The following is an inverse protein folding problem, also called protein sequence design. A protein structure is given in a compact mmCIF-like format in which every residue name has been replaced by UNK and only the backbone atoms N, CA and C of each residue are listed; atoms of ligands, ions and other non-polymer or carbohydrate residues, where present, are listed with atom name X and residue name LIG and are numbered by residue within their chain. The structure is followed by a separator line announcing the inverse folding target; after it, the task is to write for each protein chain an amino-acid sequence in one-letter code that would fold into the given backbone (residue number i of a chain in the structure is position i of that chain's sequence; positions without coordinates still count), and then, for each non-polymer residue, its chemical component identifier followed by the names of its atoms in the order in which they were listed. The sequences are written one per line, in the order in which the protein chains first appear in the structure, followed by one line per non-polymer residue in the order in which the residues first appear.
data_IF_112551336514
#
_entry.id   IF_112551336514
#
_cell.length_a   1.000
_cell.length_b   1.000
_cell.length_c   1.000
_cell.angle_alpha   90.00
_cell.angle_beta   90.00
_cell.angle_gamma   90.00
#
_symmetry.space_group_name_H-M   'P 1'
#
loop_
_entity.id
_entity.type
_entity.pdbx_description
1 polymer ?
#
# COMPACT_ATOMS: atom_id res chain seq x y z
N UNK A 1 24.79 -7.75 43.54
CA UNK A 1 23.71 -8.01 44.38
C UNK A 1 22.33 -6.94 44.15
N UNK A 2 21.55 -6.77 43.54
CA UNK A 2 20.65 -5.80 42.82
C UNK A 2 19.61 -5.45 44.43
N UNK A 3 20.14 -5.82 45.45
CA UNK A 3 18.89 -5.97 46.52
C UNK A 3 18.93 -4.62 47.65
N UNK A 4 20.09 -3.23 47.19
CA UNK A 4 19.91 -2.34 46.94
C UNK A 4 19.68 -0.67 46.12
N UNK A 5 19.26 0.05 46.91
CA UNK A 5 19.06 0.98 45.73
C UNK A 5 20.33 1.99 45.54
N UNK A 6 21.12 1.41 46.38
CA UNK A 6 22.52 2.27 45.96
C UNK A 6 23.52 1.47 44.74
N UNK A 7 22.71 -0.06 44.66
CA UNK A 7 23.55 -0.60 43.59
C UNK A 7 22.68 0.17 41.86
N UNK A 8 22.28 0.60 41.87
CA UNK A 8 21.69 1.14 40.74
C UNK A 8 22.39 2.63 40.25
N UNK A 9 23.01 2.68 39.08
CA UNK A 9 23.31 4.45 38.75
C UNK A 9 22.02 4.70 37.80
N UNK A 10 21.95 6.18 37.93
CA UNK A 10 20.85 6.82 37.63
C UNK A 10 21.61 7.96 36.65
N UNK A 11 21.15 7.94 35.39
CA UNK A 11 21.05 9.28 34.64
C UNK A 11 19.64 9.50 34.01
N UNK A 12 19.68 11.12 33.60
CA UNK A 12 19.03 11.67 32.91
C UNK A 12 19.32 11.41 31.59
N UNK A 13 18.46 10.92 30.52
CA UNK A 13 19.02 10.98 28.65
C UNK A 13 18.40 11.87 28.06
N UNK A 14 17.17 12.70 28.79
CA UNK A 14 16.51 13.79 28.10
C UNK A 14 15.62 14.80 29.11
N UNK A 15 15.86 16.09 29.11
CA UNK A 15 15.26 16.76 29.97
C UNK A 15 14.73 18.16 29.14
N UNK A 16 14.33 18.08 27.77
CA UNK A 16 13.87 19.09 27.13
C UNK A 16 12.75 18.81 26.93
N UNK A 17 11.13 19.30 27.90
CA UNK A 17 10.55 19.56 28.13
C UNK A 17 9.61 18.10 28.87
N UNK A 18 8.30 17.96 29.01
CA UNK A 18 7.80 16.62 29.10
C UNK A 18 7.91 15.20 28.44
N UNK A 19 9.24 14.86 28.45
CA UNK A 19 9.60 13.71 27.96
C UNK A 19 10.03 12.31 28.27
N UNK A 20 10.14 11.06 27.91
CA UNK A 20 9.74 9.75 27.77
C UNK A 20 8.91 9.15 28.43
N UNK A 21 7.12 9.51 28.13
CA UNK A 21 6.54 8.40 27.88
C UNK A 21 6.72 7.57 27.40
N UNK A 22 5.80 6.58 27.83
CA UNK A 22 6.01 5.06 26.56
C UNK A 22 6.94 5.00 25.70
N UNK A 23 8.15 4.87 26.92
CA UNK A 23 9.23 4.40 26.47
C UNK A 23 9.50 2.99 26.81
N UNK A 24 10.55 2.83 25.45
CA UNK A 24 10.80 1.25 24.89
C UNK A 24 12.64 0.78 25.11
N UNK A 25 13.08 0.25 25.16
CA UNK A 25 14.45 0.01 25.44
C UNK A 25 14.73 -1.15 24.50
N UNK A 26 15.64 -1.26 23.58
CA UNK A 26 16.27 -2.50 22.86
C UNK A 26 18.36 -1.81 23.06
N UNK A 27 19.07 -3.32 23.15
CA UNK A 27 20.23 -3.34 22.92
C UNK A 27 21.24 -4.14 21.49
N UNK A 28 22.09 -3.34 20.88
CA UNK A 28 22.21 -3.97 19.48
C UNK A 28 23.27 -5.11 20.32
N UNK A 29 24.09 -5.23 19.09
CA UNK A 29 25.43 -6.53 19.16
C UNK A 29 26.16 -6.10 19.58
N UNK A 30 26.79 -4.50 19.67
CA UNK A 30 27.70 -4.08 20.19
C UNK A 30 27.76 -3.65 21.44
N UNK A 31 26.45 -3.82 21.99
CA UNK A 31 25.95 -3.39 23.72
C UNK A 31 25.62 -1.92 23.78
N UNK A 32 25.21 -1.19 22.61
CA UNK A 32 24.87 -0.02 22.27
C UNK A 32 23.26 0.48 22.84
N UNK A 33 22.62 1.32 23.26
CA UNK A 33 21.55 1.21 24.36
C UNK A 33 20.60 2.24 23.12
N UNK A 34 19.47 1.13 22.79
CA UNK A 34 18.64 2.26 22.52
C UNK A 34 16.95 2.41 22.90
N UNK A 35 16.97 3.83 23.20
CA UNK A 35 15.28 4.39 23.44
C UNK A 35 15.03 4.62 22.56
N UNK A 36 13.31 4.25 22.75
CA UNK A 36 12.18 4.88 21.77
C UNK A 36 11.58 5.66 23.21
N UNK A 37 10.71 6.86 22.98
CA UNK A 37 10.11 7.82 23.83
C UNK A 37 9.29 8.76 22.86
N UNK A 38 8.23 9.05 23.94
CA UNK A 38 7.46 10.34 23.40
C UNK A 38 7.90 11.06 24.34
N UNK A 39 7.86 12.35 23.04
CA UNK A 39 7.26 13.74 23.70
C UNK A 39 6.42 14.13 23.75
N UNK A 40 5.51 14.64 24.84
CA UNK A 40 4.92 15.00 24.94
C UNK A 40 4.50 16.84 24.76
N UNK A 41 6.02 17.64 25.05
CA UNK A 41 4.88 19.15 24.87
C UNK A 41 5.45 19.42 23.27
N UNK A 42 5.99 18.59 22.28
CA UNK A 42 6.46 18.86 21.24
C UNK A 42 5.35 17.59 20.09
N UNK A 43 4.68 16.79 21.00
CA UNK A 43 3.79 15.76 20.71
C UNK A 43 4.25 14.69 19.41
N UNK A 44 6.11 14.75 19.46
CA UNK A 44 6.95 13.55 18.55
C UNK A 44 7.30 11.73 18.92
N UNK A 45 7.60 11.25 18.04
CA UNK A 45 8.29 10.56 18.67
C UNK A 45 9.85 10.82 18.54
N UNK A 46 10.16 10.57 19.93
CA UNK A 46 11.81 10.85 19.81
C UNK A 46 12.62 9.21 20.15
N UNK A 47 14.33 9.30 19.76
CA UNK A 47 14.75 8.47 20.12
C UNK A 47 15.92 9.00 20.55
N UNK A 48 16.64 8.14 21.93
CA UNK A 48 17.85 8.41 22.28
C UNK A 48 18.87 6.92 22.14
N UNK A 49 20.22 7.45 22.44
CA UNK A 49 20.90 6.27 22.05
C UNK A 49 22.36 6.40 23.11
N UNK A 50 23.47 5.39 23.35
CA UNK A 50 24.52 5.96 24.06
C UNK A 50 25.29 4.18 23.75
N UNK A 51 26.12 4.07 23.23
CA UNK A 51 27.08 3.17 22.79
C UNK A 51 28.19 2.99 24.13
N UNK A 52 28.64 3.69 24.71
CA UNK A 52 29.50 3.97 26.24
C UNK A 52 29.08 5.01 27.20
N UNK A 53 30.19 4.56 28.65
CA UNK A 53 29.49 5.38 29.31
C UNK A 53 27.86 5.89 29.66
N UNK A 54 27.44 5.02 29.72
CA UNK A 54 26.08 5.33 30.06
C UNK A 54 25.27 5.67 30.83
N UNK A 55 26.53 5.71 32.32
CA UNK A 55 25.81 6.64 33.38
C UNK A 55 26.42 8.19 33.17
N UNK A 56 26.86 8.46 32.14
CA UNK A 56 26.69 10.15 32.33
C UNK A 56 25.57 10.38 30.87
N UNK A 57 24.96 11.63 31.45
CA UNK A 57 24.48 12.51 30.79
C UNK A 57 25.05 12.77 29.25
N UNK A 58 26.24 13.19 28.93
CA UNK A 58 26.87 13.57 28.25
C UNK A 58 26.86 12.38 26.75
N UNK A 59 26.80 11.28 27.72
CA UNK A 59 27.29 10.24 26.50
C UNK A 59 25.71 9.54 25.64
N UNK A 60 24.49 10.47 25.89
CA UNK A 60 23.56 10.27 25.40
C UNK A 60 23.33 11.25 24.21
N UNK A 61 22.73 10.39 23.00
CA UNK A 61 22.29 11.75 21.89
C UNK A 61 20.92 11.51 21.68
N UNK A 62 20.03 12.48 21.21
CA UNK A 62 18.67 12.47 21.08
C UNK A 62 18.34 12.73 19.57
N UNK A 63 17.35 12.26 19.40
CA UNK A 63 16.60 12.95 17.83
C UNK A 63 15.57 12.44 17.84
N UNK A 64 14.75 13.41 16.70
CA UNK A 64 13.60 13.39 16.29
C UNK A 64 13.52 12.07 15.35
N UNK A 65 11.99 11.17 15.51
CA UNK A 65 12.04 10.13 14.49
C UNK A 65 11.15 10.76 13.44
N UNK A 66 10.11 11.26 14.27
CA UNK A 66 8.38 11.44 13.76
C UNK A 66 7.96 12.73 14.71
N UNK A 67 7.35 13.89 13.68
CA UNK A 67 7.09 15.00 14.33
C UNK A 67 5.89 15.28 13.48
N UNK A 68 5.38 14.42 12.55
CA UNK A 68 4.40 14.43 11.69
C UNK A 68 2.74 14.33 12.32
N UNK A 69 2.25 15.42 13.14
CA UNK A 69 1.41 15.20 13.85
C UNK A 69 1.56 15.61 15.38
N UNK A 70 0.59 14.53 16.40
CA UNK A 70 0.60 13.79 17.61
C UNK A 70 1.22 12.32 17.27
N UNK A 71 2.17 12.11 17.29
CA UNK A 71 2.95 10.67 16.99
C UNK A 71 3.64 10.03 18.51
N UNK A 72 4.16 8.92 18.19
CA UNK A 72 5.37 8.49 19.40
C UNK A 72 4.24 7.75 20.60
N UNK A 73 3.26 8.11 20.45
CA UNK A 73 2.33 7.42 21.89
C UNK A 73 2.47 5.61 21.62
N UNK A 74 2.98 5.19 22.96
CA UNK A 74 2.68 3.66 23.39
C UNK A 74 4.06 3.37 22.45
N UNK A 75 5.22 3.58 22.50
CA UNK A 75 6.06 3.05 21.36
C UNK A 75 7.20 2.16 21.94
N UNK A 76 7.09 1.24 20.83
CA UNK A 76 7.73 -0.43 21.56
C UNK A 76 8.92 -0.21 20.22
N UNK A 77 10.40 -0.81 20.45
CA UNK A 77 11.67 -0.92 19.67
C UNK A 77 12.12 -1.99 20.03
N UNK A 78 12.42 -2.96 18.59
CA UNK A 78 13.22 -3.48 18.27
C UNK A 78 14.53 -3.65 17.88
N UNK A 79 15.52 -4.39 17.58
CA UNK A 79 16.21 -4.42 16.62
C UNK A 79 16.84 -6.05 15.59
N UNK A 80 16.76 -5.23 14.40
CA UNK A 80 16.95 -6.50 13.49
C UNK A 80 18.76 -7.18 13.73
N UNK A 81 18.95 -8.16 12.96
CA UNK A 81 20.19 -8.74 12.90
C UNK A 81 21.32 -7.99 12.13
N UNK A 82 21.25 -6.87 11.45
CA UNK A 82 22.39 -6.15 11.00
C UNK A 82 21.95 -4.73 11.68
N UNK A 83 21.93 -4.60 12.90
CA UNK A 83 21.55 -3.72 14.29
C UNK A 83 20.43 -2.27 13.46
N UNK A 84 19.53 -2.73 12.25
CA UNK A 84 18.49 -1.65 12.15
C UNK A 84 17.50 -1.54 13.56
N UNK A 85 17.45 -0.30 13.55
CA UNK A 85 16.26 0.11 14.23
C UNK A 85 14.83 -0.36 13.67
N UNK A 86 13.79 -0.77 14.37
CA UNK A 86 12.19 -0.59 13.85
C UNK A 86 11.45 -0.17 15.24
N UNK A 87 10.77 0.81 15.18
CA UNK A 87 9.84 1.59 16.12
C UNK A 87 8.80 1.24 15.75
N UNK A 88 7.34 0.18 16.43
CA UNK A 88 6.03 0.13 16.31
C UNK A 88 5.61 2.22 17.11
N UNK A 89 4.64 2.32 16.84
CA UNK A 89 3.76 3.52 17.41
C UNK A 89 2.55 4.02 17.36
N UNK A 90 2.07 4.95 18.27
CA UNK A 90 0.93 4.86 17.49
C UNK A 90 0.45 6.54 17.58
N UNK A 91 0.40 7.00 16.14
CA UNK A 91 -0.50 8.56 15.74
C UNK A 91 -1.88 8.75 16.20
N UNK A 92 -1.93 9.51 17.37
CA UNK A 92 -3.12 10.28 17.87
C UNK A 92 -3.66 11.06 17.35
N UNK A 93 -3.56 11.90 16.13
CA UNK A 93 -3.47 12.91 15.03
C UNK A 93 -4.34 11.75 14.20
N UNK A 94 -4.60 10.67 13.66
CA UNK A 94 -4.43 10.08 12.33
C UNK A 94 -5.71 8.70 13.42
N UNK A 95 -5.08 8.25 14.35
CA UNK A 95 -5.69 6.76 14.62
C UNK A 95 -5.16 5.93 13.80
N UNK A 96 -3.60 5.78 13.75
CA UNK A 96 -3.21 4.87 13.10
C UNK A 96 -2.15 4.02 13.54
N UNK A 97 -1.70 2.91 13.30
CA UNK A 97 -0.73 2.20 13.92
C UNK A 97 0.28 2.64 12.98
N UNK A 98 1.70 3.14 12.74
CA UNK A 98 2.46 3.52 12.32
C UNK A 98 4.07 2.87 12.69
N UNK A 99 5.09 2.49 11.72
CA UNK A 99 6.41 1.99 11.46
C UNK A 99 7.49 2.91 11.40
N UNK A 100 8.46 2.92 11.77
CA UNK A 100 9.79 3.22 11.67
C UNK A 100 11.10 2.66 11.93
N UNK A 101 12.04 2.81 11.01
CA UNK A 101 13.34 2.55 10.85
C UNK A 101 14.53 2.99 10.41
N UNK A 102 15.25 2.73 10.82
CA UNK A 102 16.67 3.31 10.38
C UNK A 102 17.48 2.62 9.14
N UNK A 103 16.90 1.29 8.55
CA UNK A 103 17.52 0.36 8.14
C UNK A 103 18.32 1.05 6.69
N UNK A 104 17.45 1.93 6.13
CA UNK A 104 18.53 2.50 4.74
C UNK A 104 19.38 4.14 5.11
N UNK A 105 20.05 4.15 6.54
CA UNK A 105 20.72 4.66 7.21
C UNK A 105 20.06 6.46 7.69
N UNK A 106 18.67 6.08 7.52
CA UNK A 106 18.15 7.23 7.92
C UNK A 106 16.69 7.13 8.43
N UNK A 107 15.95 7.63 9.33
CA UNK A 107 14.03 7.22 9.34
C UNK A 107 13.68 7.92 8.51
N UNK A 108 12.72 6.32 8.31
CA UNK A 108 11.91 6.15 7.31
C UNK A 108 10.79 5.97 8.28
N UNK A 109 9.61 6.46 7.90
CA UNK A 109 7.86 6.37 8.32
C UNK A 109 7.92 5.76 7.47
N UNK A 110 6.65 4.82 8.13
CA UNK A 110 5.03 4.43 7.04
C UNK A 110 3.93 4.24 7.98
N UNK A 111 2.65 4.27 7.00
CA UNK A 111 1.66 3.48 8.42
C UNK A 111 1.46 1.97 8.08
N UNK A 112 1.27 1.38 8.54
CA UNK A 112 0.70 -0.11 8.60
C UNK A 112 -0.61 -0.48 8.41
N UNK A 113 -1.48 0.06 9.49
CA UNK A 113 -2.78 0.03 9.65
C UNK A 113 -3.24 1.68 9.91
N UNK A 114 -4.21 1.99 8.93
CA UNK A 114 -4.89 2.96 9.26
C UNK A 114 -7.01 2.96 9.22
N UNK A 115 -7.12 1.82 9.50
CA UNK A 115 -8.49 1.26 9.50
C UNK A 115 -9.44 1.31 10.56
N UNK A 116 -9.80 2.46 10.98
CA UNK A 116 -10.17 2.90 12.21
C UNK A 116 -9.38 3.98 13.29
N UNK A 117 -9.99 3.47 14.52
CA UNK A 117 -8.35 3.79 15.50
C UNK A 117 -7.96 2.86 16.24
N UNK A 118 -6.64 2.44 15.12
CA UNK A 118 -5.43 1.04 15.81
C UNK A 118 -4.18 1.44 16.19
N UNK A 119 -3.95 0.77 16.14
CA UNK A 119 -2.25 1.01 16.91
C UNK A 119 -1.87 1.42 17.87
N UNK A 120 -3.22 1.39 19.11
CA UNK A 120 -2.88 1.96 20.28
C UNK A 120 -2.18 0.31 21.30
N UNK A 121 -1.56 0.37 22.14
CA UNK A 121 -0.67 -0.46 23.02
C UNK A 121 0.37 -1.54 22.25
N UNK A 122 0.79 -0.62 21.23
CA UNK A 122 1.23 -1.76 20.39
C UNK A 122 3.01 -2.21 20.85
N UNK A 123 3.16 -3.02 20.74
CA UNK A 123 4.41 -4.22 20.89
C UNK A 123 5.06 -4.45 19.64
N UNK A 124 6.45 -4.51 19.19
CA UNK A 124 7.07 -5.06 17.67
C UNK A 124 8.60 -6.24 18.58
N UNK A 125 8.24 -7.02 18.26
CA UNK A 125 9.36 -8.05 17.70
C UNK A 125 9.89 -8.37 16.53
N UNK A 126 11.21 -8.85 16.96
CA UNK A 126 11.29 -9.30 15.14
C UNK A 126 11.91 -10.72 15.13
N UNK A 127 12.26 -11.72 14.22
CA UNK A 127 12.47 -13.11 14.29
C UNK A 127 13.88 -13.22 13.49
N UNK A 128 14.05 -14.25 14.11
CA UNK A 128 15.62 -14.46 12.90
C UNK A 128 15.69 -14.44 11.53
N UNK A 129 14.90 -14.12 11.07
CA UNK A 129 14.71 -13.80 9.20
C UNK A 129 14.60 -12.33 9.21
N UNK A 130 14.74 -11.43 10.34
CA UNK A 130 14.65 -9.99 10.42
C UNK A 130 12.97 -9.83 9.72
N UNK A 131 12.27 -10.84 10.02
CA UNK A 131 10.88 -10.38 9.80
C UNK A 131 10.10 -9.69 11.20
N UNK A 132 9.54 -8.06 10.86
CA UNK A 132 9.03 -7.43 11.89
C UNK A 132 7.47 -7.85 12.51
N UNK A 133 7.38 -8.07 13.69
CA UNK A 133 6.09 -8.85 14.09
C UNK A 133 5.53 -7.76 15.13
N UNK A 134 3.89 -7.22 14.51
CA UNK A 134 3.37 -6.63 15.88
C UNK A 134 2.00 -6.38 16.03
N UNK A 135 2.02 -6.39 17.25
CA UNK A 135 0.76 -6.90 18.13
C UNK A 135 0.13 -5.46 18.28
N UNK A 136 -1.34 -5.35 18.57
CA UNK A 136 -1.66 -3.87 18.86
C UNK A 136 -3.05 -4.13 19.05
N UNK A 137 -3.91 -3.04 19.59
CA UNK A 137 -5.37 -2.82 20.11
C UNK A 137 -6.01 -1.88 18.47
N UNK A 138 -7.09 -2.46 18.37
CA UNK A 138 -8.15 -2.07 17.50
C UNK A 138 -9.18 -1.14 18.14
N UNK A 139 -9.19 -0.58 18.57
CA UNK A 139 -9.85 0.64 19.80
C UNK A 139 -11.27 1.06 18.61
N UNK A 140 -11.53 0.71 17.78
CA UNK A 140 -12.52 0.86 16.82
C UNK A 140 -13.18 -0.32 16.96
N UNK A 141 -13.02 -1.56 16.60
CA UNK A 141 -13.87 -2.92 16.38
C UNK A 141 -13.35 -3.45 17.86
N UNK A 142 -12.62 -2.89 18.88
CA UNK A 142 -12.22 -3.51 20.63
C UNK A 142 -11.42 -4.67 20.27
N UNK A 143 -10.87 -4.94 19.23
CA UNK A 143 -10.14 -6.26 18.78
C UNK A 143 -8.27 -6.27 18.83
N UNK A 144 -7.92 -7.39 19.24
CA UNK A 144 -6.75 -7.68 18.81
C UNK A 144 -6.10 -8.25 17.84
N UNK A 145 -4.99 -7.10 17.72
CA UNK A 145 -4.76 -7.16 15.76
C UNK A 145 -3.05 -7.48 15.84
N UNK A 146 -2.73 -8.23 14.49
CA UNK A 146 -1.31 -8.16 14.36
C UNK A 146 -0.78 -7.75 13.21
N UNK A 147 0.18 -7.28 12.91
CA UNK A 147 0.62 -6.89 11.85
C UNK A 147 2.23 -7.83 11.33
N UNK A 148 2.22 -7.89 10.20
CA UNK A 148 3.87 -8.33 9.56
C UNK A 148 4.41 -8.32 8.28
N UNK A 149 5.77 -7.90 8.28
CA UNK A 149 6.41 -7.15 7.27
C UNK A 149 6.87 -8.82 6.06
N UNK A 150 6.25 -9.76 6.37
CA UNK A 150 6.47 -11.31 5.54
C UNK A 150 7.07 -11.00 3.93
N UNK A 151 6.58 -9.72 3.59
CA UNK A 151 7.10 -9.49 2.05
C UNK A 151 8.32 -8.55 2.81
N UNK A 152 9.68 -7.94 2.01
CA UNK A 152 10.38 -7.61 1.80
C UNK A 152 9.92 -5.92 1.19
N UNK A 153 8.92 -5.37 1.86
CA UNK A 153 9.70 -3.72 1.70
C UNK A 153 8.11 -2.88 2.53
N UNK A 154 8.15 -2.81 3.94
CA UNK A 154 7.27 -1.74 4.78
C UNK A 154 7.83 -0.40 4.23
N UNK A 155 8.53 -0.38 2.95
CA UNK A 155 8.93 1.25 2.25
C UNK A 155 7.49 1.48 1.16
N UNK A 156 7.12 0.99 1.15
CA UNK A 156 6.28 1.51 -0.05
C UNK A 156 4.48 1.33 0.46
N UNK A 157 4.02 1.25 1.67
CA UNK A 157 2.51 1.52 1.83
C UNK A 157 1.65 0.44 1.22
N UNK A 158 2.28 -0.76 0.74
CA UNK A 158 1.50 -2.00 0.44
C UNK A 158 2.53 -3.38 0.70
N UNK A 159 1.92 -3.89 1.37
CA UNK A 159 2.01 -5.26 1.40
C UNK A 159 2.67 -6.03 2.95
N UNK A 160 2.53 -5.42 3.68
CA UNK A 160 1.91 -6.06 5.79
C UNK A 160 0.65 -6.72 5.70
N UNK A 161 1.11 -8.08 6.33
CA UNK A 161 -0.15 -9.13 6.98
C UNK A 161 -0.97 -8.25 7.83
N UNK A 162 -1.90 -7.62 7.89
CA UNK A 162 -3.09 -7.64 9.11
C UNK A 162 -3.92 -9.11 9.72
N UNK A 163 -3.61 -9.30 10.95
CA UNK A 163 -4.94 -9.99 11.11
C UNK A 163 -5.21 -10.13 12.00
N UNK A 164 -6.45 -9.99 12.46
CA UNK A 164 -7.59 -10.29 13.55
C UNK A 164 -7.18 -11.37 14.88
N UNK A 165 -6.31 -11.42 15.83
CA UNK A 165 -5.98 -12.34 16.84
C UNK A 165 -7.22 -12.58 17.77
N UNK A 166 -7.51 -11.83 18.11
CA UNK A 166 -8.76 -11.91 18.99
C UNK A 166 -9.75 -11.03 18.56
N UNK A 167 -11.29 -11.36 18.69
CA UNK A 167 -11.96 -10.46 17.69
C UNK A 167 -13.27 -10.30 19.42
N UNK A 168 -13.01 -11.28 20.59
CA UNK A 168 -13.92 -10.82 21.64
C UNK A 168 -13.51 -9.15 22.48
N UNK A 169 -14.88 -8.84 22.80
CA UNK A 169 -14.98 -6.99 22.48
C UNK A 169 -13.94 -6.83 24.07
N UNK A 170 -13.14 -5.50 23.95
CA UNK A 170 -11.89 -5.18 24.72
C UNK A 170 -10.70 -6.23 24.97
N UNK A 171 -10.32 -7.17 23.79
CA UNK A 171 -9.30 -7.25 24.06
C UNK A 171 -7.57 -6.77 23.55
N UNK A 172 -7.03 -6.53 24.23
CA UNK A 172 -5.82 -6.09 24.36
C UNK A 172 -5.49 -4.67 24.75
N UNK A 173 -6.84 -4.24 24.93
CA UNK A 173 -7.32 -2.30 25.33
C UNK A 173 -6.18 -2.16 26.36
N UNK A 174 -5.55 -2.34 27.21
CA UNK A 174 -4.45 -1.69 28.31
C UNK A 174 -3.07 -2.59 27.89
N UNK A 175 -2.90 -3.18 27.23
CA UNK A 175 -1.57 -3.80 26.87
C UNK A 175 -1.93 -4.88 25.84
N UNK A 176 -0.64 -4.97 25.25
CA UNK A 176 -0.41 -6.16 24.51
C UNK A 176 1.46 -6.27 24.68
N UNK A 177 1.81 -7.17 24.74
CA UNK A 177 2.96 -7.89 24.46
C UNK A 177 3.47 -9.11 23.46
N UNK A 178 4.54 -8.72 22.17
CA UNK A 178 4.53 -9.95 21.49
C UNK A 178 6.26 -10.56 21.71
N UNK A 179 6.74 -11.67 21.13
CA UNK A 179 7.83 -12.09 21.30
C UNK A 179 7.98 -13.32 20.41
N UNK A 180 9.13 -13.65 19.94
CA UNK A 180 9.41 -14.65 18.82
C UNK A 180 10.21 -15.81 19.42
N UNK A 181 9.70 -16.94 19.01
CA UNK A 181 10.53 -18.18 19.50
C UNK A 181 11.66 -18.47 18.12
N UNK A 182 12.83 -19.08 18.68
CA UNK A 182 13.89 -19.46 17.85
C UNK A 182 13.39 -20.56 16.26
N UNK A 183 12.11 -20.90 16.88
CA UNK A 183 11.13 -21.58 15.66
C UNK A 183 10.88 -20.94 14.67
N UNK A 184 10.67 -19.01 15.33
CA UNK A 184 10.01 -18.46 14.48
C UNK A 184 8.47 -18.13 15.05
N UNK A 185 8.03 -19.51 15.87
CA UNK A 185 6.31 -19.04 16.38
C UNK A 185 6.10 -17.63 16.93
N UNK A 186 4.99 -17.16 16.88
CA UNK A 186 4.97 -15.76 17.72
C UNK A 186 4.00 -16.27 18.30
N UNK A 187 4.83 -15.37 19.94
CA UNK A 187 3.65 -15.48 20.96
C UNK A 187 3.28 -13.72 21.27
N UNK A 188 1.50 -14.04 21.84
CA UNK A 188 1.25 -12.59 22.07
C UNK A 188 0.47 -12.93 23.80
N UNK A 189 0.58 -11.76 24.35
CA UNK A 189 0.00 -12.04 25.46
C UNK A 189 -0.63 -10.78 25.90
N UNK A 190 -1.86 -10.51 26.13
CA UNK A 190 -2.61 -9.68 26.18
C UNK A 190 -3.55 -9.67 27.20
N UNK A 191 -4.40 -8.29 27.61
CA UNK A 191 -5.86 -7.81 28.45
C UNK A 191 -6.88 -8.33 27.78
N UNK A 192 -7.81 -9.60 28.44
CA UNK A 192 -9.01 -9.34 28.34
C UNK A 192 -9.70 -8.47 28.61
N UNK A 193 -10.35 -7.27 28.59
CA UNK A 193 -10.99 -6.10 29.42
C UNK A 193 -12.31 -6.25 29.76
N UNK A 194 -13.03 -7.67 28.92
CA UNK A 194 -14.59 -7.74 29.35
C UNK A 194 -14.41 -8.36 30.42
N UNK A 195 -13.42 -9.74 30.57
CA UNK A 195 -13.28 -10.45 31.64
C UNK A 195 -12.53 -10.47 33.15
N UNK A 196 -11.58 -9.53 32.67
CA UNK A 196 -10.43 -9.37 33.59
C UNK A 196 -9.32 -10.03 33.90
N UNK A 197 -8.89 -10.96 32.50
CA UNK A 197 -8.05 -12.10 32.47
C UNK A 197 -6.82 -11.33 31.52
N UNK A 198 -6.18 -12.25 31.98
CA UNK A 198 -4.63 -12.96 31.42
C UNK A 198 -4.79 -13.60 30.04
N UNK A 199 -5.02 -13.23 28.46
CA UNK A 199 -4.95 -14.02 27.79
C UNK A 199 -3.14 -14.33 27.11
N UNK A 200 -3.50 -15.62 26.47
CA UNK A 200 -2.34 -16.02 25.35
C UNK A 200 -2.62 -16.46 24.12
N UNK A 201 -2.02 -15.78 23.02
CA UNK A 201 -2.49 -16.77 21.46
C UNK A 201 -1.08 -17.01 21.12
N UNK A 202 -0.96 -17.68 20.52
CA UNK A 202 0.18 -18.08 19.88
C UNK A 202 0.03 -17.85 18.18
N UNK A 203 0.82 -18.14 17.51
CA UNK A 203 0.79 -18.31 15.68
C UNK A 203 1.82 -19.32 15.21
N UNK A 204 1.32 -20.71 15.51
CA UNK A 204 2.67 -21.33 15.32
C UNK A 204 3.02 -21.49 13.62
N UNK A 205 4.20 -21.71 13.03
CA UNK A 205 4.63 -21.96 12.08
C UNK A 205 4.41 -20.84 10.96
N UNK A 206 5.09 -19.58 11.82
CA UNK A 206 5.80 -18.30 11.04
C UNK A 206 6.62 -18.39 10.22
N UNK A 207 7.81 -19.49 9.90
CA UNK A 207 8.61 -19.48 9.42
C UNK A 207 8.43 -19.33 8.05
N UNK A 208 9.74 -18.24 7.39
CA UNK A 208 9.69 -17.78 5.89
C UNK A 208 9.45 -18.69 5.38
N UNK A 209 9.80 -19.78 5.41
CA UNK A 209 9.47 -21.23 4.89
C UNK A 209 8.03 -22.12 4.63
N UNK A 210 7.34 -21.98 5.76
CA UNK A 210 6.07 -22.42 6.01
C UNK A 210 4.50 -21.31 5.77
N UNK A 211 4.87 -20.46 4.78
CA UNK A 211 3.63 -19.69 4.44
C UNK A 211 2.56 -20.22 4.10
N UNK A 212 1.43 -20.01 4.60
CA UNK A 212 0.33 -20.50 4.14
C UNK A 212 -0.04 -18.64 3.30
N UNK A 213 -0.21 -18.69 2.15
CA UNK A 213 -0.48 -18.31 1.51
C UNK A 213 -0.40 -17.94 -0.45
N UNK A 214 -0.21 -17.26 -0.94
CA UNK A 214 -0.28 -17.12 -2.22
C UNK A 214 0.65 -15.82 -2.66
N UNK A 215 1.44 -16.69 -3.79
CA UNK A 215 2.62 -15.44 -4.45
C UNK A 215 2.13 -15.77 -6.16
N UNK A 216 2.75 -14.64 -7.15
CA UNK A 216 2.42 -14.48 -8.22
C UNK A 216 3.87 -14.28 -8.79
N UNK A 217 3.86 -14.84 -9.41
CA UNK A 217 5.09 -14.37 -10.85
C UNK A 217 4.62 -14.86 -12.24
N UNK A 218 4.76 -13.57 -13.00
CA UNK A 218 5.58 -11.80 -12.80
C UNK A 218 5.18 -11.13 -12.04
N UNK A 219 5.53 -10.21 -11.97
CA UNK A 219 4.99 -9.06 -11.11
C UNK A 219 3.33 -8.51 -11.84
N UNK A 220 2.35 -8.53 -11.21
CA UNK A 220 1.19 -7.90 -11.78
C UNK A 220 1.35 -6.54 -12.60
N UNK A 221 0.34 -6.14 -13.64
CA UNK A 221 0.24 -5.15 -14.56
C UNK A 221 -0.17 -3.93 -13.18
N UNK A 222 0.72 -2.71 -13.77
CA UNK A 222 0.74 -1.56 -12.64
C UNK A 222 -0.52 -1.25 -12.20
N UNK A 223 -1.00 -1.03 -10.93
CA UNK A 223 -2.09 -0.72 -10.12
C UNK A 223 -3.29 -1.65 -9.54
N UNK A 224 -2.20 -3.12 -10.51
CA UNK A 224 -3.38 -4.52 -9.69
C UNK A 224 -2.40 -4.80 -8.64
N UNK A 225 -2.99 -5.71 -7.37
CA UNK A 225 -2.41 -5.95 -6.18
C UNK A 225 -2.91 -7.80 -6.09
N UNK A 226 -2.57 -8.55 -5.43
CA UNK A 226 -2.37 -9.79 -5.24
C UNK A 226 -2.29 -9.51 -3.75
N UNK A 227 -3.42 -10.06 -2.84
CA UNK A 227 -3.48 -10.06 -1.13
C UNK A 227 -3.12 -11.66 -1.46
N UNK A 228 -1.55 -11.52 -0.74
CA UNK A 228 -1.06 -12.76 -0.55
C UNK A 228 -1.85 -14.04 0.76
N UNK A 229 -2.54 -13.66 1.28
CA UNK A 229 -3.35 -14.35 2.42
C UNK A 229 -4.78 -15.32 1.50
N UNK A 230 -5.58 -14.30 1.18
CA UNK A 230 -6.87 -14.78 0.42
C UNK A 230 -6.54 -15.40 -0.96
N UNK A 231 -5.73 -15.29 -1.97
CA UNK A 231 -5.40 -15.22 -3.48
C UNK A 231 -5.95 -14.23 -4.27
N UNK A 232 -7.07 -13.15 -3.62
CA UNK A 232 -7.64 -12.16 -4.37
C UNK A 232 -6.88 -11.05 -4.86
N UNK A 233 -7.35 -10.65 -6.36
CA UNK A 233 -6.64 -10.39 -7.30
C UNK A 233 -7.03 -9.02 -7.16
N UNK A 234 -6.53 -7.79 -6.37
CA UNK A 234 -7.77 -6.55 -6.58
C UNK A 234 -7.41 -5.44 -7.28
N UNK A 235 -7.78 -3.94 -7.17
CA UNK A 235 -6.95 -2.89 -8.00
C UNK A 235 -7.62 -2.43 -9.44
N UNK A 236 -7.39 -1.02 -9.74
CA UNK A 236 -7.21 -1.13 -10.81
C UNK A 236 -6.08 -0.55 -11.77
N UNK A 237 -6.12 -1.48 -13.13
CA UNK A 237 -4.72 -1.19 -13.73
C UNK A 237 -4.27 -0.16 -14.49
N UNK A 238 -3.61 1.07 -14.00
CA UNK A 238 -3.15 2.20 -14.56
C UNK A 238 -2.19 2.44 -15.85
N UNK A 239 -1.68 1.23 -16.44
CA UNK A 239 -0.82 0.47 -18.00
C UNK A 239 -1.13 -0.49 -19.01
N UNK A 240 -1.44 -0.24 -19.76
CA UNK A 240 -1.44 -0.89 -20.78
C UNK A 240 -0.58 -2.38 -20.59
N UNK A 241 -1.38 -3.44 -20.50
CA UNK A 241 -0.32 -4.48 -20.42
C UNK A 241 -0.82 -5.73 -21.95
N UNK A 242 0.20 -6.36 -22.99
CA UNK A 242 -0.17 -7.35 -23.44
C UNK A 242 -0.70 -8.52 -22.48
N UNK A 243 -1.40 -9.62 -23.46
CA UNK A 243 -1.51 -10.95 -22.96
C UNK A 243 0.10 -12.08 -22.40
N UNK A 244 0.04 -11.79 -21.10
CA UNK A 244 0.96 -12.21 -19.91
C UNK A 244 0.22 -13.55 -19.39
N UNK A 245 0.72 -14.24 -19.51
CA UNK A 245 0.68 -15.29 -18.28
C UNK A 245 1.29 -15.89 -16.63
N UNK A 246 0.87 -15.25 -15.89
CA UNK A 246 0.84 -15.53 -14.53
C UNK A 246 1.21 -16.78 -13.80
N UNK A 247 1.85 -17.05 -13.03
CA UNK A 247 1.51 -18.26 -12.05
C UNK A 247 1.50 -17.83 -10.25
N UNK A 248 0.66 -18.41 -9.94
CA UNK A 248 -0.31 -18.02 -9.22
C UNK A 248 0.32 -19.67 -8.34
N UNK A 249 0.84 -19.51 -7.11
CA UNK A 249 1.52 -20.53 -6.18
C UNK A 249 0.62 -20.26 -4.50
N UNK A 250 0.09 -21.39 -4.40
CA UNK A 250 -0.46 -21.47 -3.09
C UNK A 250 0.51 -22.31 -2.20
N UNK A 251 0.95 -22.05 -0.88
CA UNK A 251 1.29 -23.14 0.19
C UNK A 251 0.92 -22.83 1.11
N UNK A 252 0.82 -24.58 2.15
CA UNK A 252 0.59 -24.93 2.99
C UNK A 252 1.71 -25.66 3.79
N UNK A 253 1.48 -26.46 4.85
CA UNK A 253 2.44 -27.28 5.67
C UNK A 253 2.36 -28.56 4.76
N UNK A 254 1.76 -28.61 3.93
CA UNK A 254 1.90 -30.10 2.96
C UNK A 254 2.57 -29.53 1.78
N UNK A 255 3.00 -28.55 1.70
CA UNK A 255 3.48 -27.96 0.17
C UNK A 255 3.20 -26.81 -0.30
N UNK A 256 3.62 -26.85 -1.74
CA UNK A 256 2.71 -25.81 -2.41
C UNK A 256 2.09 -26.54 -4.22
N UNK A 257 1.26 -25.73 -4.42
CA UNK A 257 0.50 -26.40 -5.53
C UNK A 257 0.78 -24.61 -6.82
N UNK A 258 0.28 -24.83 -7.72
CA UNK A 258 0.07 -23.82 -8.55
C UNK A 258 -0.69 -23.74 -9.75
N UNK A 259 -1.30 -22.60 -9.93
CA UNK A 259 -2.46 -22.16 -11.27
C UNK A 259 -1.50 -21.46 -12.05
N UNK A 260 -2.55 -21.19 -13.21
CA UNK A 260 -1.62 -19.95 -13.92
C UNK A 260 -3.16 -19.33 -14.68
N UNK A 261 -3.31 -17.90 -14.60
CA UNK A 261 -3.78 -17.26 -15.22
C UNK A 261 -3.32 -15.90 -16.27
N UNK A 262 -4.30 -15.94 -17.30
CA UNK A 262 -3.96 -14.42 -18.33
C UNK A 262 -4.28 -13.16 -17.98
N UNK A 263 -3.58 -12.11 -18.07
CA UNK A 263 -3.85 -10.83 -17.76
C UNK A 263 -3.47 -9.92 -18.92
N UNK A 264 -4.55 -9.16 -19.35
CA UNK A 264 -4.58 -8.49 -20.77
C UNK A 264 -4.87 -7.20 -20.09
N UNK A 265 -4.15 -6.02 -20.25
CA UNK A 265 -4.82 -4.35 -19.84
C UNK A 265 -5.24 -3.67 -21.49
N UNK A 266 -5.94 -3.28 -21.62
CA UNK A 266 -6.47 -3.22 -23.05
C UNK A 266 -7.09 -1.57 -22.26
N UNK A 267 -7.50 -0.72 -23.75
CA UNK A 267 -7.72 0.94 -22.92
C UNK A 267 -9.45 0.46 -23.04
N UNK A 268 -10.48 1.46 -22.70
CA UNK A 268 -11.75 1.36 -22.95
C UNK A 268 -12.26 1.69 -24.23
N UNK A 269 -13.17 1.35 -25.06
CA UNK A 269 -13.57 1.19 -26.08
C UNK A 269 -14.00 2.87 -26.45
N UNK A 270 -13.72 3.45 -27.51
CA UNK A 270 -13.36 4.65 -27.91
C UNK A 270 -14.90 5.04 -27.96
N UNK A 271 -15.85 6.07 -26.96
CA UNK A 271 -17.20 6.85 -28.10
C UNK A 271 -16.84 7.72 -29.03
N UNK A 272 -17.95 7.55 -29.90
CA UNK A 272 -17.57 7.84 -31.24
C UNK A 272 -19.12 8.59 -31.67
N UNK A 273 -19.11 10.06 -31.74
CA UNK A 273 -20.07 10.55 -32.42
C UNK A 273 -19.61 11.67 -33.67
N UNK A 274 -20.62 12.13 -34.01
CA UNK A 274 -20.85 13.27 -35.08
C UNK A 274 -21.89 14.33 -34.61
N UNK A 275 -21.58 15.50 -35.10
CA UNK A 275 -22.62 16.77 -35.39
C UNK A 275 -22.42 17.47 -36.08
N UNK A 276 -23.33 17.82 -37.19
CA UNK A 276 -24.46 17.47 -37.53
C UNK A 276 -24.15 15.97 -38.20
N UNK A 277 -25.46 15.07 -37.88
CA UNK A 277 -25.05 13.28 -38.34
C UNK A 277 -26.13 13.09 -39.39
N UNK A 278 -26.89 14.27 -39.79
CA UNK A 278 -27.05 14.53 -41.68
C UNK A 278 -26.15 15.53 -42.30
N UNK A 279 -25.64 15.48 -43.08
CA UNK A 279 -25.23 16.23 -43.91
C UNK A 279 -26.56 16.79 -45.11
N UNK A 280 -26.81 17.60 -45.97
CA UNK A 280 -26.58 18.47 -47.01
C UNK A 280 -25.87 19.04 -47.47
N UNK A 281 -25.22 19.02 -48.66
CA UNK A 281 -23.93 19.44 -49.27
C UNK A 281 -24.58 19.97 -50.87
N UNK A 282 -24.07 21.25 -51.03
CA UNK A 282 -24.03 21.48 -52.96
C UNK A 282 -22.93 21.58 -53.12
N UNK A 283 -23.49 20.81 -54.61
CA UNK A 283 -22.28 20.30 -55.56
C UNK A 283 -21.40 21.96 -55.98
N UNK A 284 -19.94 21.42 -55.86
CA UNK A 284 -19.07 22.58 -56.18
C UNK A 284 -19.44 23.85 -55.12
N UNK A 285 -19.54 23.44 -54.22
CA UNK A 285 -19.82 24.76 -52.99
C UNK A 285 -19.26 24.22 -51.98
N UNK A 286 -18.37 24.92 -50.79
CA UNK A 286 -18.34 24.83 -49.80
C UNK A 286 -19.63 25.44 -48.99
N UNK A 287 -19.62 23.83 -47.94
CA UNK A 287 -20.20 24.07 -46.93
C UNK A 287 -19.54 24.71 -45.40
N UNK A 288 -20.40 25.24 -44.46
CA UNK A 288 -20.41 25.22 -43.23
C UNK A 288 -20.46 24.78 -42.28
N UNK A 289 -20.73 23.04 -42.55
CA UNK A 289 -20.99 21.85 -41.81
C UNK A 289 -19.75 21.29 -42.36
N UNK A 290 -18.78 21.49 -42.62
CA UNK A 290 -17.02 21.29 -42.99
C UNK A 290 -16.21 22.02 -42.63
N UNK A 291 -15.34 21.64 -42.23
CA UNK A 291 -14.86 20.10 -41.55
C UNK A 291 -15.84 19.59 -40.51
N UNK A 292 -15.92 18.90 -40.76
CA UNK A 292 -17.38 17.58 -39.92
C UNK A 292 -16.28 16.75 -38.58
N UNK A 293 -16.06 17.46 -37.87
CA UNK A 293 -15.03 16.36 -36.32
C UNK A 293 -16.06 15.69 -36.22
N UNK A 294 -14.65 14.42 -35.88
CA UNK A 294 -15.30 13.54 -34.74
C UNK A 294 -15.17 13.94 -33.20
N UNK A 295 -16.29 13.70 -32.49
CA UNK A 295 -15.75 13.54 -31.28
C UNK A 295 -15.86 12.71 -30.69
N UNK A 296 -14.63 12.53 -29.90
CA UNK A 296 -14.36 11.32 -28.89
C UNK A 296 -14.75 11.39 -27.60
N UNK A 297 -15.16 10.30 -26.80
CA UNK A 297 -15.36 10.30 -25.33
C UNK A 297 -14.53 9.12 -24.35
N UNK A 298 -14.15 8.74 -23.56
CA UNK A 298 -13.42 7.88 -23.53
C UNK A 298 -12.20 7.94 -23.41
N UNK A 299 -11.21 6.95 -22.56
CA UNK A 299 -9.87 7.04 -22.66
C UNK A 299 -8.99 6.12 -23.43
N UNK A 300 -7.98 6.37 -24.25
CA UNK A 300 -7.22 5.60 -25.00
C UNK A 300 -6.91 5.98 -26.46
N UNK A 301 -5.44 5.85 -27.02
CA UNK A 301 -5.25 6.28 -28.24
C UNK A 301 -5.77 5.68 -29.41
N UNK A 302 -6.95 6.65 -29.84
CA UNK A 302 -7.02 6.01 -31.35
C UNK A 302 -5.99 5.19 -32.25
N UNK A 303 -6.15 4.07 -32.43
CA UNK A 303 -4.79 3.49 -33.37
C UNK A 303 -5.08 3.27 -34.87
N UNK A 304 -6.63 3.50 -35.39
CA UNK A 304 -6.86 3.58 -36.85
C UNK A 304 -8.09 4.00 -36.76
N UNK A 305 -8.50 4.53 -38.20
CA UNK A 305 -9.60 5.29 -38.33
C UNK A 305 -10.40 4.77 -39.69
N UNK A 306 -11.70 4.54 -39.39
CA UNK A 306 -12.08 3.57 -40.97
C UNK A 306 -13.55 4.00 -41.67
N UNK A 307 -14.21 4.24 -42.88
CA UNK A 307 -15.24 5.05 -43.01
C UNK A 307 -15.51 3.97 -44.29
N UNK A 308 -17.02 3.46 -44.38
CA UNK A 308 -17.48 2.47 -45.16
C UNK A 308 -19.56 3.22 -45.63
N UNK A 309 -19.70 3.12 -46.46
CA UNK A 309 -19.11 2.98 -48.05
C UNK A 309 -17.47 4.38 -48.12
N UNK A 310 -17.28 4.21 -49.24
CA UNK A 310 -16.47 5.28 -49.39
C UNK A 310 -16.72 7.12 -49.93
N UNK A 311 -16.80 7.83 -49.40
CA UNK A 311 -17.04 9.30 -49.63
C UNK A 311 -17.19 9.75 -51.60
N UNK A 312 -18.03 10.31 -51.86
CA UNK A 312 -18.20 11.01 -52.59
C UNK A 312 -17.03 11.80 -53.00
N UNK A 313 -17.06 12.00 -54.47
CA UNK A 313 -15.93 12.19 -55.16
C UNK A 313 -15.87 14.02 -54.47
N UNK A 314 -14.47 14.47 -54.57
CA UNK A 314 -14.53 16.11 -53.51
C UNK A 314 -14.46 15.58 -52.30
N UNK A 315 -15.20 15.08 -51.70
CA UNK A 315 -14.91 14.66 -50.09
C UNK A 315 -13.52 13.97 -49.72
N UNK A 316 -13.07 14.12 -48.57
CA UNK A 316 -12.21 13.46 -48.30
C UNK A 316 -12.36 13.06 -46.62
N UNK A 317 -12.32 11.83 -45.97
CA UNK A 317 -11.79 11.37 -44.93
C UNK A 317 -10.41 11.36 -44.56
N UNK A 318 -10.49 11.69 -43.10
CA UNK A 318 -9.17 12.02 -42.52
C UNK A 318 -9.00 10.42 -41.90
N UNK A 319 -7.68 9.53 -42.25
CA UNK A 319 -7.58 7.97 -41.63
C UNK A 319 -6.73 8.29 -40.04
N UNK A 320 -6.34 9.52 -39.85
CA UNK A 320 -5.62 9.96 -38.72
C UNK A 320 -6.46 10.59 -37.36
N UNK A 321 -7.52 11.25 -37.97
CA UNK A 321 -8.25 11.92 -36.97
C UNK A 321 -9.93 11.80 -37.26
N UNK A 322 -10.18 10.97 -38.22
CA UNK A 322 -11.81 10.74 -38.35
C UNK A 322 -12.44 11.96 -38.93
N UNK A 323 -11.73 13.20 -39.42
CA UNK A 323 -12.89 14.07 -39.97
C UNK A 323 -12.96 13.82 -41.57
N UNK A 324 -13.89 14.66 -41.54
CA UNK A 324 -14.54 14.36 -42.79
C UNK A 324 -14.80 16.03 -43.81
N UNK A 325 -13.84 16.25 -44.86
CA UNK A 325 -13.75 17.94 -44.99
C UNK A 325 -13.54 17.57 -46.69
N UNK A 326 -13.89 18.63 -47.96
CA UNK A 326 -13.86 19.05 -48.86
C UNK A 326 -15.04 19.33 -49.40
N UNK A 327 -15.26 19.86 -51.20
CA UNK A 327 -16.03 20.37 -51.30
C UNK A 327 -17.12 19.17 -52.80
N UNK A 328 -17.91 18.79 -52.64
CA UNK A 328 -18.42 17.40 -52.96
C UNK A 328 -18.60 17.77 -54.58
N UNK A 329 -18.16 16.95 -55.88
CA UNK A 329 -18.22 17.20 -57.09
C UNK A 329 -19.17 16.54 -58.11
N UNK A 330 -19.94 15.46 -57.50
CA UNK A 330 -20.84 14.94 -57.95
C UNK A 330 -21.99 14.53 -57.08
N UNK A 331 -22.80 15.06 -57.84
CA UNK A 331 -24.62 14.86 -57.39
C UNK A 331 -24.89 13.34 -56.64
N UNK A 332 -25.17 13.45 -55.81
CA UNK A 332 -25.64 12.59 -54.65
C UNK A 332 -27.31 12.28 -55.00
N UNK A 333 -27.97 11.71 -55.62
CA UNK A 333 -29.66 11.73 -55.97
C UNK A 333 -30.58 11.17 -54.76
N UNK A 334 -29.68 10.27 -53.81
CA UNK A 334 -30.01 9.16 -52.87
C UNK A 334 -29.30 9.26 -51.58
N UNK A 335 -29.95 9.36 -50.24
CA UNK A 335 -28.94 9.50 -49.40
C UNK A 335 -28.27 8.13 -49.04
N UNK A 336 -27.02 8.30 -48.28
CA UNK A 336 -25.74 7.32 -48.36
C UNK A 336 -25.62 7.47 -47.14
N UNK A 337 -25.53 6.46 -46.10
CA UNK A 337 -25.16 6.35 -44.49
C UNK A 337 -24.06 5.99 -44.67
N UNK A 338 -23.01 6.84 -44.01
CA UNK A 338 -21.67 6.44 -43.58
C UNK A 338 -21.59 5.92 -42.56
N UNK A 339 -20.56 4.64 -42.50
CA UNK A 339 -20.17 4.54 -40.95
C UNK A 339 -18.87 4.28 -41.10
N UNK A 340 -18.33 5.38 -39.68
CA UNK A 340 -17.18 5.76 -39.61
C UNK A 340 -16.96 4.81 -38.23
N UNK A 341 -15.29 4.30 -38.46
CA UNK A 341 -15.25 3.56 -36.86
C UNK A 341 -13.53 3.93 -36.65
N UNK A 342 -14.06 4.36 -35.15
CA UNK A 342 -12.69 4.25 -34.23
C UNK A 342 -12.06 3.54 -33.63
N UNK A 343 -10.82 2.85 -33.96
CA UNK A 343 -10.30 1.53 -32.90
C UNK A 343 -9.40 1.94 -32.08
N UNK A 344 -9.10 1.24 -31.35
CA UNK A 344 -7.98 1.53 -30.09
C UNK A 344 -7.69 -0.41 -29.94
N UNK A 345 -6.93 -0.48 -28.91
CA UNK A 345 -6.33 -1.76 -27.74
C UNK A 345 -7.76 -2.35 -27.69
N UNK A 346 -8.54 -1.51 -26.80
CA UNK A 346 -9.75 -2.09 -26.40
C UNK A 346 -10.76 -2.71 -27.59
N UNK A 347 -10.51 -2.29 -28.37
CA UNK A 347 -11.70 -2.69 -29.57
C UNK A 347 -12.42 -1.38 -30.48
N UNK A 348 -13.44 -1.79 -31.28
CA UNK A 348 -13.41 -0.71 -32.15
C UNK A 348 -15.22 -0.31 -32.30
N UNK A 349 -14.91 0.80 -32.36
CA UNK A 349 -16.19 1.81 -31.92
C UNK A 349 -16.92 2.24 -32.99
N UNK A 350 -18.44 2.97 -33.43
CA UNK A 350 -18.83 3.30 -35.01
C UNK A 350 -19.74 4.51 -34.48
N UNK A 351 -20.20 5.22 -35.19
CA UNK A 351 -20.89 6.62 -35.77
C UNK A 351 -21.28 6.05 -37.25
N UNK A 352 -22.76 6.69 -37.63
CA UNK A 352 -23.06 7.08 -38.58
C UNK A 352 -23.30 8.72 -38.78
N UNK A 353 -23.27 8.79 -40.28
CA UNK A 353 -23.20 10.17 -40.78
C UNK A 353 -24.12 9.82 -42.12
#
# INVERSE_FOLDING_TARGET
SCSSTSSWSKVTVDSNGDVGKYNSIAIDSNDALHISYRDSTNQDLKYATCSSSCTSASSWTNSTVDSVGNVGSRTSIAIDSDDALHISYHDITNGDLKYATNQSGSWANTTVDSVGTVGKYTSIAIDSSDVVHISYYDATNQDLKYASNMQSSIVSGVGGVIKFVDRDTKVGNEGTSIAVDSNGDVHISYYDGTNGDLKYATLEGVHPWNVYGYSISPSLPVGLNLNAFTGEISGTPTELSNNKTYTITAWNTGGSNTTTITIEVIDQLPGLSYSPENLTLTINNQSSDLPLNATLTGSGAITSWEISPALPSGLTFGTSNGTIWGIPTVLQTIPVTYTIWANNSGGSSSATV
#
